data_IF_903900545747
#
_entry.id   IF_903900545747
#
_cell.length_a   1.000
_cell.length_b   1.000
_cell.length_c   1.000
_cell.angle_alpha   90.00
_cell.angle_beta   90.00
_cell.angle_gamma   90.00
#
_symmetry.space_group_name_H-M   'P 1'
#
loop_
_entity.id
_entity.type
_entity.pdbx_description
1 polymer ?
#
# COMPACT_ATOMS: atom_id res chain seq x y z
N UNK A 1 29.46 26.22 91.16
CA UNK A 1 28.34 25.65 90.07
C UNK A 1 28.27 26.29 89.15
N UNK A 2 29.07 26.00 87.99
CA UNK A 2 29.11 27.20 87.07
C UNK A 2 30.01 26.28 85.73
N UNK A 3 29.83 25.22 85.40
CA UNK A 3 30.71 24.97 84.40
C UNK A 3 30.08 23.92 83.27
N UNK A 4 28.49 23.82 83.22
CA UNK A 4 27.96 22.61 82.52
C UNK A 4 26.60 23.06 82.08
N UNK A 5 26.88 24.61 81.85
CA UNK A 5 25.40 25.18 80.53
C UNK A 5 25.91 25.99 79.19
N UNK A 6 27.20 25.22 79.12
CA UNK A 6 27.52 25.98 77.77
C UNK A 6 27.78 24.89 76.77
N UNK A 7 27.64 23.63 77.06
CA UNK A 7 27.77 22.29 76.30
C UNK A 7 26.37 21.60 75.61
N UNK A 8 25.43 22.41 76.03
CA UNK A 8 24.10 21.94 75.73
C UNK A 8 23.97 22.66 74.34
N UNK A 9 23.90 24.09 74.66
CA UNK A 9 23.71 24.92 72.90
C UNK A 9 24.83 24.57 72.10
N UNK A 10 25.94 23.96 72.34
CA UNK A 10 26.59 23.68 71.23
C UNK A 10 25.87 22.13 70.34
N UNK A 11 25.42 21.46 70.81
CA UNK A 11 25.22 19.96 70.27
C UNK A 11 23.81 20.57 69.57
N UNK A 12 22.75 21.42 70.04
CA UNK A 12 21.64 21.83 69.09
C UNK A 12 22.06 22.43 67.81
N UNK A 13 23.12 23.38 67.79
CA UNK A 13 23.83 23.94 66.44
C UNK A 13 24.55 22.89 65.72
N UNK A 14 24.48 21.89 66.45
CA UNK A 14 25.87 20.60 65.21
C UNK A 14 24.54 19.77 64.71
N UNK A 15 23.33 20.14 65.35
CA UNK A 15 22.06 19.48 64.68
C UNK A 15 21.60 19.85 63.45
N UNK A 16 21.32 20.97 63.67
CA UNK A 16 21.37 21.94 62.54
C UNK A 16 21.69 22.13 61.46
N UNK A 17 23.38 21.75 61.49
CA UNK A 17 24.48 22.03 60.40
C UNK A 17 24.29 20.73 60.16
N UNK A 18 24.19 19.68 60.69
CA UNK A 18 23.93 17.88 59.65
C UNK A 18 22.82 18.03 59.37
N UNK A 19 21.29 18.00 59.44
CA UNK A 19 20.41 18.11 58.51
C UNK A 19 20.54 19.30 57.29
N UNK A 20 21.45 20.28 57.13
CA UNK A 20 21.63 21.19 56.32
C UNK A 20 22.78 20.28 55.03
N UNK A 21 23.73 19.62 55.87
CA UNK A 21 24.37 18.71 54.89
C UNK A 21 23.85 17.40 54.39
N UNK A 22 22.74 16.72 54.49
CA UNK A 22 22.60 15.39 54.15
C UNK A 22 21.80 15.83 52.77
N UNK A 23 21.08 17.27 53.37
CA UNK A 23 20.16 17.95 51.99
C UNK A 23 21.14 18.74 50.50
N UNK A 24 22.66 18.70 51.48
CA UNK A 24 23.51 19.11 50.60
C UNK A 24 23.87 18.08 49.57
N UNK A 25 24.36 16.90 50.01
CA UNK A 25 24.79 15.68 49.41
C UNK A 25 23.81 15.01 48.53
N UNK A 26 22.30 15.19 48.37
CA UNK A 26 21.04 15.21 47.41
C UNK A 26 21.71 16.63 46.19
N UNK A 27 22.08 17.21 46.56
CA UNK A 27 22.11 18.39 45.06
C UNK A 27 23.24 18.68 44.59
N UNK A 28 24.60 18.05 45.17
CA UNK A 28 26.03 17.56 44.48
C UNK A 28 25.81 16.34 43.69
N UNK A 29 25.09 15.68 43.13
CA UNK A 29 24.48 14.48 42.32
C UNK A 29 23.90 15.02 41.03
N UNK A 30 23.52 16.41 41.08
CA UNK A 30 22.66 16.88 40.49
C UNK A 30 23.53 17.79 39.39
N UNK A 31 24.88 18.28 39.74
CA UNK A 31 25.59 19.44 39.38
C UNK A 31 27.00 18.71 38.43
N UNK A 32 27.08 17.36 38.24
CA UNK A 32 28.19 16.96 37.50
C UNK A 32 28.03 16.00 36.50
N UNK A 33 26.47 15.81 36.59
CA UNK A 33 26.10 14.99 35.03
C UNK A 33 25.92 15.82 33.84
N UNK A 34 25.50 17.61 33.97
CA UNK A 34 25.11 18.55 33.37
C UNK A 34 26.18 19.26 32.23
N UNK A 35 27.69 18.62 32.02
CA UNK A 35 28.14 19.23 31.22
C UNK A 35 29.08 17.91 30.10
N UNK A 36 28.52 17.49 30.02
CA UNK A 36 29.41 16.55 29.07
C UNK A 36 28.19 15.26 28.43
N UNK A 37 26.66 15.65 28.03
CA UNK A 37 26.32 14.67 27.43
C UNK A 37 25.10 15.51 26.19
N UNK A 38 25.19 16.61 26.31
CA UNK A 38 24.63 18.07 24.90
C UNK A 38 25.32 17.57 23.57
N UNK A 39 25.04 16.35 23.16
CA UNK A 39 25.52 15.96 21.70
C UNK A 39 24.42 16.20 21.33
N UNK A 40 23.98 17.80 20.63
CA UNK A 40 23.60 18.19 19.71
C UNK A 40 23.94 16.80 18.59
N UNK A 41 23.02 16.72 18.35
CA UNK A 41 22.18 16.01 17.12
C UNK A 41 22.16 17.02 16.09
N UNK A 42 23.51 17.85 15.70
CA UNK A 42 23.60 18.37 14.69
C UNK A 42 22.85 17.13 13.46
N UNK A 43 21.68 17.61 12.70
CA UNK A 43 21.24 16.57 12.04
C UNK A 43 22.09 17.12 10.94
N UNK A 44 22.71 16.34 10.47
CA UNK A 44 23.84 16.00 9.75
C UNK A 44 22.49 16.53 8.62
N UNK A 45 22.56 17.82 7.45
CA UNK A 45 22.19 18.04 6.34
C UNK A 45 22.65 17.14 5.30
N UNK A 46 21.39 15.97 5.20
CA UNK A 46 21.62 15.09 4.62
C UNK A 46 22.11 15.39 3.32
N UNK A 47 23.29 15.41 2.92
CA UNK A 47 24.23 16.17 1.48
C UNK A 47 22.57 15.99 0.23
N UNK A 48 22.37 16.98 -0.12
CA UNK A 48 20.90 17.56 -1.15
C UNK A 48 21.60 16.37 -2.26
N UNK A 49 20.68 14.96 -2.46
CA UNK A 49 20.82 14.13 -3.26
C UNK A 49 20.50 15.05 -4.61
N UNK A 50 21.78 15.32 -5.22
CA UNK A 50 21.63 15.49 -6.57
C UNK A 50 21.25 14.79 -7.63
N UNK A 51 19.69 15.64 -7.55
CA UNK A 51 19.11 14.78 -8.96
C UNK A 51 19.58 15.17 -10.27
N UNK A 52 19.22 14.25 -11.21
CA UNK A 52 19.56 14.36 -12.66
C UNK A 52 19.19 15.37 -13.08
N UNK A 53 19.84 16.28 -14.29
CA UNK A 53 18.68 17.55 -14.87
C UNK A 53 17.29 17.59 -15.33
N UNK A 54 17.28 16.23 -15.87
CA UNK A 54 15.69 15.80 -16.47
C UNK A 54 14.10 15.61 -15.20
N UNK A 55 15.13 15.37 -14.02
CA UNK A 55 14.34 15.37 -13.67
C UNK A 55 13.81 16.85 -12.53
N UNK A 56 15.38 17.67 -12.68
CA UNK A 56 15.09 18.98 -12.23
C UNK A 56 14.14 19.81 -12.99
N UNK A 57 14.28 19.57 -13.99
CA UNK A 57 13.11 20.50 -15.28
C UNK A 57 11.85 19.42 -14.88
N UNK A 58 11.42 18.14 -15.08
CA UNK A 58 10.45 17.92 -14.12
C UNK A 58 9.56 18.85 -13.38
N UNK A 59 10.38 18.86 -12.16
CA UNK A 59 9.93 19.54 -10.97
C UNK A 59 9.58 21.02 -10.97
N UNK A 60 10.04 21.83 -11.71
CA UNK A 60 9.67 23.29 -12.18
C UNK A 60 9.41 23.32 -12.83
N UNK A 61 8.19 22.04 -13.56
CA UNK A 61 6.84 21.83 -14.50
C UNK A 61 6.04 22.07 -13.28
N UNK A 62 6.00 21.78 -11.82
CA UNK A 62 5.10 21.05 -10.95
C UNK A 62 5.18 22.63 -9.43
N UNK A 63 4.38 23.14 -9.60
CA UNK A 63 4.18 23.96 -8.75
C UNK A 63 4.22 23.28 -7.31
N UNK A 64 4.63 23.22 -6.26
CA UNK A 64 4.79 22.70 -4.74
C UNK A 64 3.68 23.35 -4.00
N UNK A 65 2.85 22.77 -3.32
CA UNK A 65 1.71 22.77 -2.71
C UNK A 65 0.64 23.31 -2.74
N UNK A 66 0.09 23.64 -4.15
CA UNK A 66 -0.94 24.06 -5.13
C UNK A 66 -1.67 22.41 -5.30
N UNK A 67 -2.91 22.43 -4.95
CA UNK A 67 -3.58 21.07 -4.81
C UNK A 67 -4.71 21.06 -6.35
N UNK A 68 -4.33 20.69 -7.45
CA UNK A 68 -4.26 20.39 -8.73
C UNK A 68 -5.59 19.54 -9.05
N UNK A 69 -6.24 19.97 -9.88
CA UNK A 69 -7.98 19.19 -10.52
C UNK A 69 -7.29 17.89 -10.94
N UNK A 70 -7.84 16.68 -10.58
CA UNK A 70 -7.84 15.56 -11.28
C UNK A 70 -7.35 15.38 -12.41
N UNK A 71 -7.94 15.67 -13.99
CA UNK A 71 -7.87 16.71 -15.03
C UNK A 71 -6.29 16.85 -15.36
N UNK A 72 -5.98 18.44 -14.31
CA UNK A 72 -4.90 18.95 -14.71
C UNK A 72 -3.43 18.04 -14.16
N UNK A 73 -3.66 17.41 -12.81
CA UNK A 73 -2.73 16.49 -12.00
C UNK A 73 -2.61 15.00 -13.61
N UNK A 74 -3.38 14.58 -14.23
CA UNK A 74 -3.03 13.70 -14.44
C UNK A 74 -2.10 13.85 -15.96
N UNK A 75 -2.56 14.84 -16.52
CA UNK A 75 -1.79 16.23 -17.83
C UNK A 75 -0.03 16.37 -17.28
N UNK A 76 -0.34 16.85 -16.24
CA UNK A 76 0.97 17.47 -15.46
C UNK A 76 1.72 15.94 -15.11
N UNK A 77 1.20 15.14 -15.17
CA UNK A 77 2.14 13.97 -14.70
C UNK A 77 3.10 13.02 -15.70
N UNK A 78 2.18 13.34 -17.13
CA UNK A 78 2.04 12.56 -18.37
C UNK A 78 3.55 13.77 -19.42
N UNK A 79 3.06 14.67 -18.91
CA UNK A 79 4.28 15.61 -19.56
C UNK A 79 5.29 15.94 -18.86
N UNK A 80 5.56 15.22 -17.65
CA UNK A 80 6.64 15.36 -16.81
C UNK A 80 7.37 14.15 -16.49
N UNK A 81 6.51 13.13 -17.64
CA UNK A 81 7.43 11.72 -17.50
C UNK A 81 8.88 11.58 -18.98
N UNK A 82 9.82 11.50 -18.74
CA UNK A 82 10.97 11.66 -19.23
C UNK A 82 11.63 10.63 -19.83
N UNK A 83 10.65 9.07 -19.81
CA UNK A 83 11.20 8.17 -19.62
C UNK A 83 11.23 7.49 -21.46
N UNK A 84 11.96 6.67 -21.73
CA UNK A 84 11.67 6.26 -22.99
C UNK A 84 11.09 5.46 -23.43
N UNK A 85 10.62 4.72 -21.80
CA UNK A 85 9.59 3.60 -21.79
C UNK A 85 8.30 3.93 -21.24
N UNK A 86 7.30 3.31 -21.35
CA UNK A 86 5.84 3.41 -21.21
C UNK A 86 5.51 3.33 -19.48
N UNK A 87 5.62 4.29 -18.67
CA UNK A 87 5.80 4.38 -17.05
C UNK A 87 4.76 4.08 -16.62
N UNK A 88 4.29 3.69 -15.81
CA UNK A 88 3.07 3.76 -14.90
C UNK A 88 2.59 4.66 -13.93
N UNK A 89 1.80 5.02 -14.00
CA UNK A 89 1.14 5.90 -13.41
C UNK A 89 0.09 5.46 -11.62
N UNK A 90 0.94 6.00 -10.94
CA UNK A 90 0.41 5.62 -9.66
C UNK A 90 -0.34 6.47 -8.47
N UNK A 91 -0.68 6.36 -8.15
CA UNK A 91 -1.88 6.63 -6.89
C UNK A 91 -1.34 6.68 -5.56
N UNK A 92 -0.82 7.63 -4.95
CA UNK A 92 -1.17 7.43 -3.46
C UNK A 92 -1.68 8.66 -2.32
N UNK A 93 -2.46 7.76 -1.72
CA UNK A 93 -3.09 8.54 -0.63
C UNK A 93 -3.16 7.92 0.97
N UNK A 94 -2.74 9.21 0.79
CA UNK A 94 -2.56 9.42 2.80
C UNK A 94 -3.67 9.60 3.60
N UNK A 95 -3.93 8.09 4.52
CA UNK A 95 -5.07 8.22 5.22
C UNK A 95 -5.05 8.57 6.48
N UNK A 96 -5.62 9.17 7.55
CA UNK A 96 -6.23 9.44 8.26
C UNK A 96 -6.79 8.22 8.98
N UNK A 97 -5.42 7.38 9.89
CA UNK A 97 -6.19 6.48 10.62
C UNK A 97 -4.74 5.99 11.53
N UNK A 98 -4.90 5.98 12.64
CA UNK A 98 -4.23 5.65 13.55
C UNK A 98 -3.05 3.89 13.47
N UNK A 99 -2.42 3.75 12.97
CA UNK A 99 -1.64 2.26 12.91
C UNK A 99 -0.99 1.76 14.11
N UNK A 100 -0.54 2.21 14.70
CA UNK A 100 0.53 2.62 16.15
C UNK A 100 -0.28 1.37 16.92
N UNK A 101 -1.86 1.41 16.90
CA UNK A 101 -2.61 0.69 18.47
C UNK A 101 -3.24 -0.33 17.74
N UNK A 102 -3.40 -0.82 16.55
CA UNK A 102 -4.41 -0.99 15.99
C UNK A 102 -3.44 -2.36 14.81
N UNK A 103 -2.67 -2.35 14.59
CA UNK A 103 -2.10 -3.57 12.96
C UNK A 103 -2.98 -3.74 11.92
N UNK A 104 -4.38 -2.48 11.99
CA UNK A 104 -5.28 -2.82 11.13
C UNK A 104 -5.02 -2.35 9.48
N UNK A 105 -4.41 -3.12 9.14
CA UNK A 105 -4.60 -2.99 7.54
C UNK A 105 -6.31 -2.74 6.79
N UNK A 106 -6.27 -1.77 5.81
CA UNK A 106 -7.07 -2.09 4.97
C UNK A 106 -6.82 -2.65 3.90
N UNK A 107 -7.95 -3.41 3.44
CA UNK A 107 -7.57 -4.34 2.40
C UNK A 107 -8.76 -4.54 1.34
N UNK A 108 -9.33 -4.19 0.71
CA UNK A 108 -10.28 -4.23 -0.19
C UNK A 108 -9.71 -4.77 -1.72
N UNK A 109 -11.12 -4.78 -2.23
CA UNK A 109 -11.08 -5.32 -3.43
C UNK A 109 -11.77 -4.18 -4.59
N UNK A 110 -11.10 -3.67 -5.66
CA UNK A 110 -11.51 -2.44 -6.91
C UNK A 110 -11.94 -3.35 -8.30
N UNK A 111 -13.05 -2.98 -8.61
CA UNK A 111 -13.05 -3.15 -10.00
C UNK A 111 -12.42 -1.81 -11.07
N UNK A 112 -11.39 -2.10 -11.44
CA UNK A 112 -11.15 -0.79 -12.67
C UNK A 112 -12.51 -0.70 -13.70
N UNK A 113 -12.29 0.29 -14.29
CA UNK A 113 -13.41 0.17 -15.45
C UNK A 113 -12.59 0.15 -16.68
N UNK A 114 -10.86 0.62 -16.46
CA UNK A 114 -9.95 0.41 -17.75
C UNK A 114 -9.10 0.07 -17.11
N UNK A 115 -8.22 -1.96 -17.97
CA UNK A 115 -7.46 -2.40 -17.29
C UNK A 115 -6.21 -1.96 -18.15
N UNK A 116 -5.01 -1.89 -17.37
CA UNK A 116 -3.78 -1.92 -17.45
C UNK A 116 -3.09 -3.04 -17.96
N UNK A 117 -3.59 -4.06 -17.47
CA UNK A 117 -2.59 -5.49 -17.50
C UNK A 117 -3.32 -6.28 -18.87
N UNK A 118 -2.49 -6.94 -19.03
CA UNK A 118 -2.78 -8.09 -20.33
C UNK A 118 -4.37 -8.24 -19.65
N UNK A 119 -5.16 -8.76 -20.98
CA UNK A 119 -6.44 -9.41 -20.49
C UNK A 119 -6.14 -11.51 -20.14
N UNK A 120 -6.80 -11.69 -18.93
CA UNK A 120 -6.33 -12.58 -18.28
C UNK A 120 -7.08 -14.01 -19.73
N UNK A 121 -6.27 -14.88 -19.99
CA UNK A 121 -7.05 -15.66 -20.83
C UNK A 121 -7.69 -17.03 -19.82
N UNK A 122 -8.94 -16.93 -19.94
CA UNK A 122 -9.65 -17.88 -19.40
C UNK A 122 -10.08 -19.47 -19.96
N UNK A 123 -9.71 -20.71 -19.67
CA UNK A 123 -10.35 -21.59 -19.80
C UNK A 123 -11.25 -22.09 -19.32
N UNK A 124 -12.14 -22.76 -19.39
CA UNK A 124 -13.73 -23.15 -18.56
C UNK A 124 -13.59 -24.80 -19.56
N UNK A 125 -13.99 -25.30 -18.40
CA UNK A 125 -14.26 -26.37 -18.07
C UNK A 125 -15.90 -26.63 -18.36
N UNK A 126 -17.13 -26.97 -19.20
CA UNK A 126 -18.09 -27.46 -18.98
C UNK A 126 -18.93 -28.19 -19.95
N UNK A 127 -19.95 -28.80 -19.79
CA UNK A 127 -20.72 -29.60 -21.30
C UNK A 127 -20.68 -29.02 -22.07
N UNK A 128 -21.42 -27.36 -22.22
CA UNK A 128 -22.12 -26.59 -23.09
C UNK A 128 -20.66 -25.38 -23.37
N UNK A 129 -20.98 -24.46 -24.96
CA UNK A 129 -20.05 -23.61 -25.46
C UNK A 129 -20.24 -22.75 -24.50
N UNK A 130 -19.04 -21.69 -23.21
CA UNK A 130 -19.73 -20.86 -22.84
C UNK A 130 -19.63 -19.35 -23.37
N UNK A 131 -20.24 -18.30 -23.76
CA UNK A 131 -19.56 -17.07 -24.72
C UNK A 131 -18.75 -16.48 -23.49
N UNK A 132 -17.00 -16.08 -24.51
CA UNK A 132 -16.27 -15.20 -23.82
C UNK A 132 -14.99 -15.82 -23.30
N UNK A 133 -15.25 -17.11 -22.74
CA UNK A 133 -14.08 -18.34 -22.16
C UNK A 133 -13.04 -18.25 -23.94
N UNK A 134 -12.19 -17.85 -23.50
CA UNK A 134 -10.95 -17.68 -24.79
C UNK A 134 -10.50 -19.21 -25.10
N UNK A 135 -10.58 -20.59 -23.97
CA UNK A 135 -10.58 -21.74 -24.42
C UNK A 135 -11.17 -22.58 -23.95
N UNK A 136 -12.12 -23.68 -24.33
CA UNK A 136 -13.29 -24.75 -23.55
C UNK A 136 -12.26 -25.98 -23.51
N UNK A 137 -12.57 -26.33 -22.36
CA UNK A 137 -11.92 -27.65 -21.44
C UNK A 137 -12.81 -28.83 -22.34
N UNK A 138 -12.23 -29.78 -22.91
CA UNK A 138 -12.51 -30.90 -22.91
C UNK A 138 -11.73 -32.18 -21.88
N UNK A 139 -12.30 -33.78 -21.97
CA UNK A 139 -11.72 -34.54 -21.77
C UNK A 139 -10.29 -34.76 -22.76
N UNK A 140 -10.26 -33.96 -23.69
CA UNK A 140 -8.73 -34.19 -24.51
C UNK A 140 -8.16 -33.18 -24.38
N UNK A 141 -8.79 -32.17 -23.80
CA UNK A 141 -8.00 -30.88 -23.15
C UNK A 141 -7.47 -31.31 -22.22
N UNK A 142 -7.44 -32.07 -20.88
CA UNK A 142 -7.34 -32.64 -19.88
C UNK A 142 -5.85 -33.52 -20.35
N UNK A 143 -5.99 -34.36 -20.94
CA UNK A 143 -5.13 -35.23 -21.64
C UNK A 143 -4.00 -34.28 -22.23
N UNK A 144 -4.11 -33.36 -22.85
CA UNK A 144 -3.31 -32.26 -23.51
C UNK A 144 -2.22 -31.91 -22.26
N UNK A 145 -3.42 -31.13 -21.44
CA UNK A 145 -2.91 -30.03 -19.79
C UNK A 145 -1.66 -31.25 -19.62
N UNK A 146 -2.10 -32.95 -19.30
CA UNK A 146 -1.47 -33.54 -18.30
C UNK A 146 -0.42 -33.69 -19.03
N UNK A 147 -0.55 -33.98 -20.64
CA UNK A 147 0.99 -34.36 -21.26
C UNK A 147 1.87 -33.14 -21.84
N UNK A 148 1.45 -31.97 -21.34
CA UNK A 148 2.13 -30.28 -21.32
C UNK A 148 1.96 -29.83 -22.50
N UNK A 149 1.29 -30.54 -23.41
CA UNK A 149 0.91 -29.35 -24.66
C UNK A 149 0.04 -28.11 -24.46
N UNK A 150 -0.34 -28.08 -23.30
CA UNK A 150 -0.92 -27.06 -23.27
C UNK A 150 -0.56 -26.44 -21.33
N UNK A 151 -0.24 -25.63 -21.54
CA UNK A 151 0.77 -24.67 -19.94
C UNK A 151 -0.12 -23.96 -19.28
N UNK A 152 -0.06 -23.89 -17.90
CA UNK A 152 -0.67 -22.83 -17.49
C UNK A 152 0.57 -21.57 -17.84
N UNK A 153 -0.20 -20.06 -17.64
CA UNK A 153 0.81 -19.30 -17.47
C UNK A 153 1.09 -18.53 -19.00
N UNK A 154 1.13 -19.64 -19.93
CA UNK A 154 1.80 -20.12 -21.44
C UNK A 154 0.55 -19.73 -22.20
N UNK A 155 -0.13 -20.41 -22.01
CA UNK A 155 -1.67 -20.52 -22.58
C UNK A 155 -3.15 -20.08 -22.33
N UNK A 156 -3.15 -20.38 -21.04
CA UNK A 156 -4.05 -19.75 -20.50
C UNK A 156 -3.92 -19.73 -18.75
N UNK A 157 -4.60 -18.39 -17.98
CA UNK A 157 -4.36 -17.13 -16.80
C UNK A 157 -4.98 -18.06 -15.71
N UNK A 158 -6.46 -18.07 -16.03
CA UNK A 158 -7.80 -18.80 -15.15
C UNK A 158 -7.90 -19.89 -15.57
N UNK A 159 -8.15 -20.87 -15.13
CA UNK A 159 -9.27 -21.96 -15.31
C UNK A 159 -10.76 -21.92 -13.97
N UNK A 160 -11.77 -21.87 -14.89
CA UNK A 160 -13.62 -22.01 -14.36
C UNK A 160 -13.87 -23.21 -14.90
N UNK A 161 -14.62 -23.84 -13.68
CA UNK A 161 -15.35 -25.28 -14.13
C UNK A 161 -16.43 -25.51 -13.42
N UNK A 162 -17.64 -26.12 -14.10
CA UNK A 162 -18.38 -26.46 -13.45
C UNK A 162 -18.36 -27.59 -12.18
N UNK A 163 -19.00 -27.57 -11.23
CA UNK A 163 -19.34 -28.62 -10.46
C UNK A 163 -18.83 -29.91 -11.05
N UNK A 164 -19.88 -30.25 -11.89
CA UNK A 164 -19.74 -31.63 -12.58
C UNK A 164 -18.03 -32.31 -12.94
N UNK A 165 -17.37 -31.16 -13.58
CA UNK A 165 -15.84 -31.52 -14.24
C UNK A 165 -15.05 -31.82 -12.93
N UNK A 166 -15.30 -31.58 -11.69
CA UNK A 166 -13.90 -31.45 -10.70
C UNK A 166 -13.60 -32.85 -10.61
N UNK A 167 -14.38 -34.01 -10.90
CA UNK A 167 -13.91 -35.42 -10.60
C UNK A 167 -13.05 -35.65 -11.44
N UNK A 168 -12.74 -35.06 -12.60
CA UNK A 168 -12.18 -35.44 -13.93
C UNK A 168 -10.67 -34.37 -14.13
N UNK A 169 -10.88 -32.95 -13.14
CA UNK A 169 -9.69 -32.52 -13.09
C UNK A 169 -8.70 -32.48 -12.43
N UNK A 170 -9.00 -33.94 -11.15
CA UNK A 170 -8.32 -34.19 -10.49
C UNK A 170 -6.83 -34.49 -10.92
N UNK A 171 -6.80 -35.34 -12.46
CA UNK A 171 -5.62 -35.99 -13.13
C UNK A 171 -4.97 -35.06 -13.52
N UNK A 172 -5.15 -33.48 -13.33
CA UNK A 172 -4.60 -32.34 -14.18
C UNK A 172 -4.31 -31.88 -12.86
N UNK A 173 -4.38 -31.59 -11.78
CA UNK A 173 -4.02 -31.02 -10.11
C UNK A 173 -2.40 -31.29 -9.66
N UNK A 174 -1.63 -32.40 -10.31
CA UNK A 174 0.29 -32.18 -10.19
C UNK A 174 0.06 -30.97 -11.05
N UNK A 175 0.01 -30.35 -12.47
CA UNK A 175 0.42 -29.49 -12.99
C UNK A 175 -0.55 -28.12 -12.58
N UNK A 176 -1.71 -28.27 -11.99
CA UNK A 176 -2.37 -26.75 -12.12
C UNK A 176 -1.87 -26.63 -10.52
N UNK A 177 -1.47 -27.25 -9.55
CA UNK A 177 -1.69 -27.13 -8.04
C UNK A 177 -0.55 -26.35 -8.16
N UNK A 178 1.17 -26.57 -8.77
CA UNK A 178 2.23 -25.50 -8.38
C UNK A 178 2.19 -24.77 -9.29
N UNK A 179 1.32 -24.37 -10.07
CA UNK A 179 0.68 -23.29 -10.99
C UNK A 179 -0.06 -21.74 -9.86
N UNK A 180 -0.72 -22.93 -8.98
CA UNK A 180 -2.01 -21.63 -8.50
C UNK A 180 -3.13 -21.61 -9.02
N UNK A 181 -3.70 -22.51 -10.31
CA UNK A 181 -4.89 -22.46 -11.37
C UNK A 181 -5.37 -23.04 -11.28
N UNK A 182 -5.69 -24.11 -9.84
CA UNK A 182 -6.42 -25.31 -9.68
C UNK A 182 -7.88 -24.45 -8.92
N UNK A 183 -8.99 -24.43 -9.65
CA UNK A 183 -10.63 -23.99 -9.35
C UNK A 183 -10.89 -24.21 -8.22
N UNK A 184 -11.00 -23.26 -7.36
CA UNK A 184 -11.61 -23.26 -5.96
C UNK A 184 -12.75 -22.36 -5.63
N UNK A 185 -13.82 -23.50 -5.17
CA UNK A 185 -14.90 -22.72 -4.56
C UNK A 185 -14.93 -21.32 -3.93
N UNK A 186 -14.05 -20.91 -3.01
CA UNK A 186 -13.64 -20.05 -2.34
C UNK A 186 -12.96 -18.58 -2.89
N UNK A 187 -12.71 -18.61 -4.37
CA UNK A 187 -12.31 -18.03 -4.98
C UNK A 187 -13.43 -17.52 -6.15
N UNK A 188 -14.55 -18.34 -6.08
CA UNK A 188 -16.00 -18.29 -7.25
C UNK A 188 -15.45 -18.67 -8.70
N UNK A 189 -14.29 -19.36 -8.49
CA UNK A 189 -13.93 -19.66 -10.13
C UNK A 189 -14.63 -21.65 -10.25
N UNK A 190 -15.39 -22.54 -9.36
CA UNK A 190 -16.43 -22.97 -9.20
C UNK A 190 -17.77 -22.68 -8.67
N UNK A 191 -18.40 -22.47 -9.87
CA UNK A 191 -20.28 -21.91 -10.27
C UNK A 191 -20.60 -22.81 -11.39
N UNK A 192 -21.93 -22.64 -11.33
CA UNK A 192 -22.70 -23.16 -12.54
C UNK A 192 -23.08 -21.67 -13.18
N UNK A 193 -22.79 -20.72 -12.76
CA UNK A 193 -23.39 -19.32 -13.65
C UNK A 193 -21.53 -18.95 -14.61
N UNK A 194 -21.31 -19.87 -15.49
CA UNK A 194 -19.97 -19.66 -15.45
C UNK A 194 -19.84 -18.02 -16.40
N UNK A 195 -20.76 -17.80 -17.40
CA UNK A 195 -20.82 -16.76 -17.79
C UNK A 195 -20.50 -14.99 -17.11
N UNK A 196 -21.25 -15.07 -15.80
CA UNK A 196 -20.68 -14.40 -14.85
C UNK A 196 -19.11 -14.26 -14.31
N UNK A 197 -18.81 -15.40 -13.66
CA UNK A 197 -17.45 -15.81 -13.42
C UNK A 197 -16.39 -15.64 -14.11
N UNK A 198 -16.80 -15.62 -15.76
CA UNK A 198 -16.04 -15.34 -16.68
C UNK A 198 -15.66 -13.70 -16.99
N UNK A 199 -16.58 -13.00 -16.71
CA UNK A 199 -17.08 -11.12 -16.88
C UNK A 199 -16.43 -10.86 -15.89
N UNK A 200 -16.24 -11.71 -14.71
CA UNK A 200 -15.57 -10.86 -13.29
C UNK A 200 -14.24 -10.93 -13.26
N UNK A 201 -13.42 -12.10 -13.95
CA UNK A 201 -12.54 -12.49 -13.76
C UNK A 201 -11.92 -12.18 -15.30
N UNK A 202 -12.31 -11.66 -16.35
CA UNK A 202 -12.11 -10.46 -17.18
C UNK A 202 -12.22 -9.53 -16.93
N UNK A 203 -13.05 -8.66 -15.96
CA UNK A 203 -12.95 -7.37 -15.25
C UNK A 203 -11.92 -7.06 -14.11
N UNK A 204 -11.43 -8.24 -14.08
CA UNK A 204 -10.14 -7.89 -12.94
C UNK A 204 -10.37 -7.57 -11.77
N UNK A 205 -10.50 -8.06 -10.62
CA UNK A 205 -10.25 -7.35 -9.24
C UNK A 205 -9.61 -6.99 -8.81
N UNK A 206 -8.97 -5.40 -8.34
CA UNK A 206 -7.89 -5.40 -8.01
C UNK A 206 -7.76 -5.03 -6.66
N UNK A 207 -6.61 -5.41 -5.85
CA UNK A 207 -6.79 -5.36 -4.42
C UNK A 207 -5.70 -4.53 -3.99
N UNK A 208 -6.46 -3.38 -3.21
CA UNK A 208 -5.67 -2.42 -2.73
C UNK A 208 -5.50 -2.74 -1.33
N UNK A 209 -4.39 -2.27 -0.47
CA UNK A 209 -4.31 -2.60 0.84
C UNK A 209 -3.33 -1.62 1.42
N UNK A 210 -3.19 -1.44 2.27
CA UNK A 210 -2.22 -0.03 3.32
C UNK A 210 -1.49 -0.75 3.27
N UNK A 211 -0.17 -0.11 3.57
CA UNK A 211 0.69 -0.41 4.45
C UNK A 211 0.88 -0.79 5.52
N UNK A 212 1.52 -1.20 6.03
CA UNK A 212 1.71 -1.89 7.86
C UNK A 212 2.11 -1.15 8.63
N UNK A 213 3.27 -0.28 8.02
CA UNK A 213 4.17 0.97 9.06
C UNK A 213 3.81 2.60 8.31
N UNK A 214 2.88 2.61 7.58
CA UNK A 214 2.43 4.11 7.43
C UNK A 214 0.84 3.71 6.57
N UNK A 215 0.05 4.80 7.36
CA UNK A 215 -0.92 5.10 6.62
C UNK A 215 -0.93 5.40 4.99
N UNK A 216 -0.79 4.95 4.64
CA UNK A 216 -0.29 4.73 3.00
C UNK A 216 -0.64 3.89 2.36
N UNK A 217 -1.83 4.34 1.58
CA UNK A 217 -2.10 3.28 0.10
C UNK A 217 -1.56 3.40 -0.81
N UNK A 218 -0.88 2.29 -1.65
CA UNK A 218 -0.19 2.84 -2.85
C UNK A 218 -1.08 2.06 -3.95
N UNK A 219 -1.44 2.32 -4.54
CA UNK A 219 -1.85 2.13 -6.60
C UNK A 219 -1.66 2.76 -7.68
N UNK A 220 -2.26 1.43 -8.64
CA UNK A 220 -2.10 1.70 -9.96
C UNK A 220 -3.02 2.02 -10.29
N UNK A 221 -2.96 3.62 -11.32
CA UNK A 221 -4.57 4.22 -11.90
C UNK A 221 -3.86 3.99 -13.54
N UNK A 222 -2.65 3.37 -14.10
CA UNK A 222 -2.53 2.93 -15.27
C UNK A 222 -1.07 2.97 -16.23
N UNK A 223 -1.07 3.39 -17.25
CA UNK A 223 0.39 3.78 -17.88
C UNK A 223 0.25 5.09 -18.66
N UNK A 224 1.34 5.60 -18.75
CA UNK A 224 1.44 7.02 -19.29
C UNK A 224 0.38 6.84 -21.25
N UNK A 225 0.74 5.69 -21.83
CA UNK A 225 0.38 5.20 -22.83
C UNK A 225 -1.45 5.67 -22.95
N UNK A 226 -1.80 5.70 -21.84
CA UNK A 226 -3.60 5.71 -21.78
C UNK A 226 -4.19 7.26 -21.35
N UNK A 227 -4.98 6.95 -22.45
CA UNK A 227 -5.96 8.60 -22.70
C UNK A 227 -6.09 9.03 -21.20
N UNK A 228 -6.67 10.26 -21.05
CA UNK A 228 -6.18 10.95 -19.68
C UNK A 228 -7.62 10.41 -19.03
N UNK A 229 -8.64 10.59 -19.90
CA UNK A 229 -10.36 10.15 -19.34
C UNK A 229 -9.93 8.61 -18.72
N UNK A 230 -9.49 7.78 -19.13
CA UNK A 230 -9.34 6.56 -18.72
C UNK A 230 -8.74 6.72 -17.15
N UNK A 231 -7.63 7.00 -17.27
CA UNK A 231 -6.98 7.20 -15.77
C UNK A 231 -7.77 8.33 -14.89
N UNK A 232 -8.49 9.13 -15.77
CA UNK A 232 -9.73 9.67 -13.99
C UNK A 232 -10.45 8.98 -13.81
N UNK A 233 -11.10 8.23 -15.28
CA UNK A 233 -11.82 7.23 -14.79
C UNK A 233 -11.86 6.20 -13.44
N UNK A 234 -10.86 5.70 -13.75
CA UNK A 234 -10.06 4.83 -12.97
C UNK A 234 -9.71 5.48 -11.28
N UNK A 235 -9.32 6.53 -11.66
CA UNK A 235 -9.17 7.81 -10.15
C UNK A 235 -10.10 7.55 -9.50
N UNK A 236 -11.49 7.71 -10.03
CA UNK A 236 -12.26 8.24 -9.72
C UNK A 236 -13.31 6.71 -9.05
N UNK A 237 -13.20 5.59 -9.54
CA UNK A 237 -13.68 4.00 -9.23
C UNK A 237 -12.74 3.88 -7.79
N UNK A 238 -11.56 4.69 -7.72
CA UNK A 238 -10.61 4.07 -6.68
C UNK A 238 -10.96 4.83 -5.49
N UNK A 239 -11.28 6.18 -5.30
CA UNK A 239 -11.06 7.20 -4.45
C UNK A 239 -12.53 6.88 -4.30
N UNK A 240 -13.90 6.51 -4.64
CA UNK A 240 -15.23 6.30 -4.70
C UNK A 240 -15.03 4.75 -3.45
N UNK A 241 -14.15 3.78 -3.78
CA UNK A 241 -13.58 2.70 -2.81
C UNK A 241 -13.04 2.60 -1.95
N UNK A 242 -12.64 3.58 -1.92
CA UNK A 242 -11.61 4.39 -0.91
C UNK A 242 -12.65 5.01 0.39
N UNK A 243 -13.67 5.55 0.01
CA UNK A 243 -14.35 6.38 0.40
C UNK A 243 -15.58 5.46 1.30
N UNK A 244 -16.06 4.34 0.61
CA UNK A 244 -16.81 3.58 0.78
C UNK A 244 -16.57 2.13 2.46
N UNK A 245 -15.06 2.04 1.81
CA UNK A 245 -14.04 1.58 3.05
C UNK A 245 -13.67 1.59 3.93
N UNK A 246 -14.14 2.80 4.60
CA UNK A 246 -13.69 3.91 5.57
C UNK A 246 -14.06 3.01 7.05
N UNK A 247 -13.27 2.70 7.74
CA UNK A 247 -13.63 2.36 8.96
C UNK A 247 -14.21 2.89 10.19
N UNK A 248 -15.03 2.70 10.70
CA UNK A 248 -16.09 3.52 11.44
C UNK A 248 -14.55 4.24 12.73
N UNK A 249 -14.08 4.14 13.00
CA UNK A 249 -13.13 4.52 14.03
C UNK A 249 -12.24 5.83 13.91
N UNK A 250 -12.56 6.25 12.25
CA UNK A 250 -11.47 7.38 11.76
C UNK A 250 -12.57 8.72 12.45
N UNK A 251 -11.56 9.00 13.36
CA UNK A 251 -11.39 10.64 13.31
C UNK A 251 -11.42 11.55 11.81
N UNK A 252 -12.27 12.40 11.84
CA UNK A 252 -12.44 13.65 10.94
C UNK A 252 -12.17 12.83 9.16
N UNK A 253 -11.81 13.60 8.65
CA UNK A 253 -11.83 13.55 7.17
C UNK A 253 -10.75 12.20 6.76
N UNK A 254 -11.54 10.88 5.96
CA UNK A 254 -10.90 9.86 5.83
C UNK A 254 -9.17 9.58 5.10
N UNK A 255 -9.24 10.62 3.90
CA UNK A 255 -8.37 10.99 3.33
C UNK A 255 -7.25 12.51 3.71
N UNK A 256 -6.30 12.50 3.81
CA UNK A 256 -5.28 13.80 4.71
C UNK A 256 -5.11 14.00 3.09
N UNK A 257 -4.66 13.72 2.11
CA UNK A 257 -4.04 14.44 0.67
C UNK A 257 -3.71 12.88 -0.14
N UNK A 258 -4.02 13.60 -1.51
CA UNK A 258 -3.43 12.53 -2.46
C UNK A 258 -2.61 13.07 -3.51
N UNK A 259 -1.62 11.83 -3.96
CA UNK A 259 -0.64 12.24 -4.80
C UNK A 259 -0.05 11.11 -5.95
N UNK A 260 -0.35 11.76 -7.37
CA UNK A 260 -0.36 11.09 -8.11
C UNK A 260 1.24 11.10 -9.07
N UNK A 261 1.51 10.29 -8.97
CA UNK A 261 3.27 10.35 -9.54
C UNK A 261 3.24 9.23 -10.61
N UNK A 262 4.32 8.85 -11.53
CA UNK A 262 4.93 8.00 -12.37
C UNK A 262 6.00 7.36 -11.83
N UNK A 263 6.33 6.22 -12.16
CA UNK A 263 7.27 5.65 -12.02
C UNK A 263 8.81 6.62 -11.95
N UNK A 264 9.16 7.60 -12.70
CA UNK A 264 10.08 8.20 -12.73
C UNK A 264 10.17 9.93 -12.33
N UNK A 265 8.52 10.41 -12.50
CA UNK A 265 8.18 11.87 -12.52
C UNK A 265 7.80 12.54 -11.05
N UNK A 266 8.35 13.22 -10.98
CA UNK A 266 7.74 14.19 -9.45
C UNK A 266 6.33 13.73 -9.17
N UNK A 267 5.91 13.99 -7.95
CA UNK A 267 4.31 13.59 -7.39
C UNK A 267 3.50 14.94 -7.54
N UNK A 268 2.30 14.51 -8.11
CA UNK A 268 1.98 16.00 -7.98
C UNK A 268 0.22 15.59 -7.06
N UNK A 269 0.52 16.83 -6.21
CA UNK A 269 -1.20 17.01 -5.26
C UNK A 269 -1.83 17.06 -5.83
N UNK A 270 -2.88 15.80 -5.30
CA UNK A 270 -4.59 16.27 -5.94
C UNK A 270 -5.81 16.46 -5.50
N UNK A 271 -6.47 16.83 -5.64
CA UNK A 271 -7.88 17.68 -4.74
C UNK A 271 -8.35 16.10 -4.59
N UNK A 272 -8.97 15.78 -3.75
CA UNK A 272 -9.50 14.59 -3.68
C UNK A 272 -11.18 15.20 -2.96
N UNK A 273 -11.59 16.06 -2.63
CA UNK A 273 -12.97 16.42 -2.21
C UNK A 273 -14.00 15.74 -3.02
#
# INVERSE_FOLDING_TARGET
MGKKKNVDKTIEEVKEVKKADEAAVAEVSAAKSDAEEGKKKVSKKKKAKVRGEKYKSAVAKIKKGVDHEVSEAIKLVKESSYGKFDATVELHVNLSIDMEKNKTRIQFAVALPHLFQKQKRVLAFNNDTVPGADLMGDDTTINKIANGDIKPRRDFDEVIAHPSFMPKLAKIAKVLGPAGMMPNPKKGTITEKLEEAIKEIKVGKFEVKSEINAPIIHTVLGKTSFSEDFIKENFEAILKEIKLNKPLKTKGAFIKSAYISSSISPSVRVKTD
#
